data_IF_428392098916
#
_entry.id   IF_428392098916
#
_cell.length_a   1.000
_cell.length_b   1.000
_cell.length_c   1.000
_cell.angle_alpha   90.00
_cell.angle_beta   90.00
_cell.angle_gamma   90.00
#
_symmetry.space_group_name_H-M   'P 1'
#
loop_
_entity.id
_entity.type
_entity.pdbx_description
1 polymer ?
#
# COMPACT_ATOMS: atom_id res chain seq x y z
N UNK A 1 13.38 -4.66 -0.30
CA UNK A 1 13.65 -3.01 0.20
C UNK A 1 13.83 -3.43 1.75
N UNK A 2 15.21 -3.03 2.41
CA UNK A 2 15.65 -2.91 3.35
C UNK A 2 15.42 -2.29 4.21
N UNK A 3 14.55 -2.41 5.21
CA UNK A 3 13.81 -0.88 6.12
C UNK A 3 14.81 -1.21 7.53
N UNK A 4 16.07 0.23 7.37
CA UNK A 4 16.69 0.34 8.42
C UNK A 4 15.95 0.23 9.62
N UNK A 5 16.18 -0.48 10.57
CA UNK A 5 15.39 -0.20 11.81
C UNK A 5 15.74 0.76 13.04
N UNK A 6 16.61 1.19 12.53
CA UNK A 6 17.05 2.95 13.37
C UNK A 6 16.02 4.30 12.75
N UNK A 7 15.55 4.09 12.02
CA UNK A 7 15.04 5.75 11.50
C UNK A 7 13.90 6.21 12.79
N UNK A 8 14.69 7.84 12.72
CA UNK A 8 13.96 8.39 13.99
C UNK A 8 12.29 8.35 13.89
N UNK A 9 11.66 8.47 15.28
CA UNK A 9 10.04 7.96 14.50
C UNK A 9 9.57 9.00 14.24
N UNK A 10 8.65 9.23 13.07
CA UNK A 10 8.10 9.94 12.77
C UNK A 10 7.03 11.06 13.16
N UNK A 11 7.10 12.17 13.50
CA UNK A 11 6.74 12.96 14.28
C UNK A 11 5.15 13.37 13.62
N UNK A 12 4.29 13.02 14.86
CA UNK A 12 2.97 12.81 14.81
C UNK A 12 2.63 11.65 15.07
N UNK A 13 2.92 10.81 14.55
CA UNK A 13 2.49 9.08 14.73
C UNK A 13 2.10 8.42 15.67
N UNK A 14 1.60 7.67 16.28
CA UNK A 14 1.51 6.64 16.96
C UNK A 14 2.12 5.72 16.97
N UNK A 15 2.79 4.94 15.44
CA UNK A 15 3.06 3.94 15.47
C UNK A 15 4.32 3.91 15.13
N UNK A 16 5.27 3.38 15.55
CA UNK A 16 6.68 3.30 14.25
C UNK A 16 6.95 3.06 12.96
N UNK A 17 7.68 3.59 12.21
CA UNK A 17 7.88 3.64 10.65
C UNK A 17 7.59 2.39 10.01
N UNK A 18 8.07 1.71 10.52
CA UNK A 18 8.28 -0.16 10.36
C UNK A 18 6.60 0.03 9.54
N UNK A 19 6.09 -0.18 10.76
CA UNK A 19 4.71 -0.17 10.66
C UNK A 19 3.58 0.08 9.29
N UNK A 20 3.94 1.37 9.31
CA UNK A 20 3.46 2.72 8.31
C UNK A 20 3.56 2.21 7.16
N UNK A 21 5.51 1.76 7.41
CA UNK A 21 6.01 1.21 5.80
C UNK A 21 5.21 0.24 5.52
N UNK A 22 5.19 -1.12 5.96
CA UNK A 22 4.63 -2.03 6.18
C UNK A 22 3.27 -1.97 5.57
N UNK A 23 2.14 -1.45 6.08
CA UNK A 23 0.82 -0.71 5.76
C UNK A 23 0.76 -0.61 4.60
N UNK A 24 1.06 0.56 3.78
CA UNK A 24 1.15 0.91 2.70
C UNK A 24 1.94 0.53 1.66
N UNK A 25 2.85 -0.34 2.02
CA UNK A 25 3.93 -1.47 1.39
C UNK A 25 2.48 -2.40 0.90
N UNK A 26 1.86 -3.13 1.57
CA UNK A 26 0.97 -4.26 1.48
C UNK A 26 0.08 -3.57 0.78
N UNK A 27 -0.62 -2.68 1.04
CA UNK A 27 -1.98 -2.07 0.22
C UNK A 27 -1.37 -2.12 -1.31
N UNK A 28 -0.39 -1.27 -1.45
CA UNK A 28 -0.04 -1.06 -3.19
C UNK A 28 0.49 -2.51 -3.84
N UNK A 29 1.42 -3.12 -2.51
CA UNK A 29 1.74 -4.62 -3.52
C UNK A 29 0.90 -5.69 -3.76
N UNK A 30 -0.13 -5.66 -3.23
CA UNK A 30 -0.61 -7.16 -3.03
C UNK A 30 -2.81 -6.64 -3.39
N UNK A 31 -2.85 -5.71 -3.96
CA UNK A 31 -4.37 -4.73 -3.77
C UNK A 31 -5.29 -4.82 -3.24
N UNK A 32 -4.46 -5.06 -1.95
CA UNK A 32 -5.80 -4.51 -0.97
C UNK A 32 -6.33 -3.53 -0.75
N UNK A 33 -7.54 -4.10 0.01
CA UNK A 33 -8.43 -2.84 0.57
C UNK A 33 -7.43 -2.32 1.85
N UNK A 34 -8.32 -1.11 2.34
CA UNK A 34 -8.11 -0.54 3.86
C UNK A 34 -8.50 -1.14 4.77
N UNK A 35 -9.44 -2.11 4.69
CA UNK A 35 -10.05 -2.56 5.84
C UNK A 35 -9.39 -4.07 5.47
N UNK A 36 -8.64 -4.58 4.43
CA UNK A 36 -8.16 -5.76 4.44
C UNK A 36 -6.41 -6.04 5.37
N UNK A 37 -5.88 -4.70 5.07
CA UNK A 37 -4.99 -3.91 6.05
C UNK A 37 -4.86 -4.20 7.59
N UNK A 38 -6.33 -3.58 7.64
CA UNK A 38 -6.35 -3.03 9.10
C UNK A 38 -6.77 -4.97 9.86
N UNK A 39 -7.47 -5.60 9.17
CA UNK A 39 -7.63 -6.75 9.39
C UNK A 39 -6.05 -7.67 9.96
N UNK A 40 -4.93 -7.41 8.87
CA UNK A 40 -4.19 -7.78 8.67
C UNK A 40 -3.00 -7.54 9.35
N UNK A 41 -3.38 -6.16 9.95
CA UNK A 41 -2.52 -5.84 11.04
C UNK A 41 -3.02 -5.91 12.50
N UNK A 42 -4.57 -6.42 12.47
CA UNK A 42 -5.04 -7.01 13.62
C UNK A 42 -4.26 -8.44 13.96
N UNK A 43 -4.32 -8.57 13.20
CA UNK A 43 -3.79 -10.60 13.14
C UNK A 43 -2.33 -10.23 13.48
N UNK A 44 -1.60 -9.36 13.48
CA UNK A 44 0.06 -9.04 14.05
C UNK A 44 0.02 -8.18 15.54
N UNK A 45 -1.64 -8.03 16.16
CA UNK A 45 -1.59 -7.53 17.82
C UNK A 45 -1.89 -5.72 17.59
N UNK A 46 -2.10 -5.62 16.21
CA UNK A 46 -1.76 -3.99 15.85
C UNK A 46 -3.10 -3.45 16.03
N UNK A 47 -4.20 -3.07 16.80
CA UNK A 47 -5.80 -2.03 16.57
C UNK A 47 -5.16 -0.71 15.79
N UNK A 48 -5.40 -0.74 14.60
CA UNK A 48 -5.84 0.25 13.63
C UNK A 48 -6.57 0.34 12.69
N UNK A 49 -7.23 1.27 12.77
CA UNK A 49 -8.32 1.48 11.69
C UNK A 49 -8.36 1.67 10.60
N UNK A 50 -8.94 1.39 9.59
CA UNK A 50 -9.35 1.45 7.78
C UNK A 50 -8.63 2.88 7.64
N UNK A 51 -9.16 4.10 8.23
CA UNK A 51 -9.11 5.02 8.35
C UNK A 51 -7.64 5.91 8.25
N UNK A 52 -7.14 5.12 9.56
CA UNK A 52 -5.61 5.49 10.08
C UNK A 52 -4.99 4.87 8.50
N UNK A 53 -5.09 3.52 8.07
CA UNK A 53 -4.80 2.92 7.19
C UNK A 53 -4.71 3.62 5.87
N UNK A 54 -6.05 4.76 5.27
CA UNK A 54 -6.15 5.68 4.42
C UNK A 54 -5.57 6.81 4.45
N UNK A 55 -5.30 7.67 5.51
CA UNK A 55 -4.34 8.31 5.88
C UNK A 55 -2.66 8.31 5.39
N UNK A 56 -2.19 6.89 5.98
CA UNK A 56 -1.47 6.80 5.27
C UNK A 56 -0.72 6.44 4.21
N UNK A 57 -1.76 5.84 3.71
CA UNK A 57 -1.85 5.70 2.29
C UNK A 57 -1.74 6.81 1.46
N UNK A 58 -2.64 7.83 1.48
CA UNK A 58 -2.76 9.24 1.02
C UNK A 58 -1.33 10.32 1.36
N UNK A 59 -0.92 10.23 2.50
CA UNK A 59 0.34 10.75 2.94
C UNK A 59 1.41 9.81 2.40
N UNK A 60 1.85 9.12 1.89
CA UNK A 60 3.07 8.11 1.79
C UNK A 60 2.88 7.28 0.69
N UNK A 61 1.91 6.96 -0.12
CA UNK A 61 1.44 5.64 -1.16
C UNK A 61 1.86 6.14 -2.26
N UNK A 62 2.54 7.60 -2.37
CA UNK A 62 2.91 7.78 -4.33
C UNK A 62 4.67 7.36 -3.79
N UNK A 63 5.13 7.89 -2.58
CA UNK A 63 6.47 6.83 -2.70
C UNK A 63 6.96 5.42 -2.81
N UNK A 64 5.51 4.55 -2.13
CA UNK A 64 5.54 3.51 -1.94
C UNK A 64 5.44 2.75 -3.50
N UNK A 65 4.07 3.16 -4.23
CA UNK A 65 3.57 3.45 -5.82
C UNK A 65 5.14 3.48 -6.91
N UNK A 66 5.73 4.74 -6.43
CA UNK A 66 6.96 5.19 -7.23
C UNK A 66 8.02 3.34 -7.20
N UNK A 67 7.99 3.35 -5.87
CA UNK A 67 9.30 2.21 -5.63
C UNK A 67 9.09 0.77 -6.04
N UNK A 68 7.68 0.17 -6.17
CA UNK A 68 7.25 -0.59 -6.55
C UNK A 68 6.91 -0.48 -7.97
N UNK A 69 6.63 0.46 -8.92
CA UNK A 69 6.95 0.59 -10.05
C UNK A 69 8.17 0.52 -10.79
N UNK A 70 9.46 1.08 -10.15
CA UNK A 70 10.55 0.78 -10.31
C UNK A 70 11.30 -0.65 -9.95
N UNK A 71 10.73 -1.27 -8.94
CA UNK A 71 11.24 -2.25 -8.81
C UNK A 71 10.24 -3.56 -9.38
N UNK A 72 9.55 -3.47 -10.76
CA UNK A 72 8.93 -4.26 -11.48
C UNK A 72 10.20 -4.44 -12.76
N UNK A 73 9.69 -6.07 -13.42
CA UNK A 73 10.82 -6.78 -14.19
C UNK A 73 10.29 -5.81 -15.85
N UNK A 74 11.97 -5.12 -16.29
CA UNK A 74 11.43 -4.72 -17.59
C UNK A 74 10.21 -5.06 -18.31
N UNK A 75 9.60 -4.36 -19.17
CA UNK A 75 9.03 -4.80 -19.93
C UNK A 75 9.39 -5.50 -21.17
N UNK A 76 9.03 -7.23 -22.04
CA UNK A 76 9.55 -8.14 -22.41
C UNK A 76 8.81 -7.75 -23.76
N UNK A 77 9.54 -7.77 -25.22
CA UNK A 77 9.69 -7.20 -26.50
C UNK A 77 8.04 -7.63 -26.80
N UNK A 78 7.13 -8.54 -26.00
CA UNK A 78 6.01 -8.80 -26.74
C UNK A 78 5.15 -8.47 -25.64
N UNK A 79 3.94 -7.46 -26.62
CA UNK A 79 2.65 -6.93 -25.57
C UNK A 79 1.66 -8.19 -25.40
N UNK A 80 0.96 -7.97 -24.30
CA UNK A 80 -0.33 -8.88 -24.32
C UNK A 80 -1.09 -7.67 -23.58
N UNK A 81 -2.53 -7.08 -24.51
CA UNK A 81 -3.10 -6.21 -24.25
C UNK A 81 -4.29 -6.95 -23.75
N UNK A 82 -5.15 -6.89 -22.58
CA UNK A 82 -6.57 -7.07 -22.23
C UNK A 82 -7.27 -6.27 -21.89
N UNK A 83 -8.44 -6.34 -22.07
CA UNK A 83 -9.42 -5.26 -21.66
C UNK A 83 -10.61 -5.81 -20.71
N UNK A 84 -10.38 -5.20 -19.24
CA UNK A 84 -11.56 -5.20 -18.41
C UNK A 84 -12.52 -4.04 -18.08
N UNK A 85 -13.76 -4.17 -18.54
CA UNK A 85 -14.53 -3.18 -18.01
C UNK A 85 -14.88 -3.28 -16.27
N UNK A 86 -14.30 -2.31 -15.71
CA UNK A 86 -14.82 -2.10 -14.76
C UNK A 86 -15.63 -0.94 -13.95
N UNK A 87 -17.38 -1.59 -13.48
CA UNK A 87 -18.53 -0.76 -13.52
C UNK A 87 -17.42 0.56 -12.08
N UNK A 88 -17.65 2.52 -12.99
CA UNK A 88 -17.54 3.51 -11.78
C UNK A 88 -18.77 3.58 -11.32
N UNK A 89 -18.84 3.68 -9.84
CA UNK A 89 -20.12 4.51 -9.13
C UNK A 89 -21.56 3.55 -10.00
N UNK A 90 -21.62 2.05 -10.47
CA UNK A 90 -22.68 1.30 -10.94
C UNK A 90 -22.35 1.48 -12.29
N UNK A 91 -22.03 2.54 -12.83
CA UNK A 91 -22.11 3.00 -14.53
C UNK A 91 -20.71 1.91 -15.16
N UNK A 92 -21.13 1.54 -16.36
CA UNK A 92 -19.64 0.84 -17.12
C UNK A 92 -20.06 1.65 -18.12
N UNK A 93 -18.79 2.35 -18.48
CA UNK A 93 -18.15 2.99 -19.81
C UNK A 93 -17.45 2.13 -21.20
#
# INVERSE_FOLDING_TARGET
MKIPFDLPRLKGFRFPHEIIAYAVWAYHRFALSTADVEDLLTERGMIVRRETVRQWVNRFGAHFADCVRRDRPAGADKWHLDEVVVPIGGAKY
#
